data_IF_786334417229
#
_entry.id   IF_786334417229
#
_cell.length_a   1.000
_cell.length_b   1.000
_cell.length_c   1.000
_cell.angle_alpha   90.00
_cell.angle_beta   90.00
_cell.angle_gamma   90.00
#
_symmetry.space_group_name_H-M   'P 1'
#
loop_
_entity.id
_entity.type
_entity.pdbx_description
1 polymer ?
#
# COMPACT_ATOMS: atom_id res chain seq x y z
N UNK A 1 -7.24 -7.05 17.45
CA UNK A 1 -5.89 -6.99 17.23
C UNK A 1 -6.35 -5.43 16.21
N UNK A 2 -4.97 -4.88 16.02
CA UNK A 2 -4.95 -3.18 15.43
C UNK A 2 -4.03 -4.13 14.10
N UNK A 3 -4.34 -3.95 12.97
CA UNK A 3 -3.47 -4.20 11.51
C UNK A 3 -3.72 -3.32 10.97
N UNK A 4 -2.75 -2.37 10.83
CA UNK A 4 -2.97 -1.27 10.04
C UNK A 4 -3.21 -1.16 8.36
N UNK A 5 -2.63 -2.79 7.50
CA UNK A 5 -3.54 -3.03 6.49
C UNK A 5 -4.62 -3.17 6.27
N UNK A 6 -5.70 -4.04 7.33
CA UNK A 6 -6.44 -3.82 7.33
C UNK A 6 -7.70 -2.60 7.96
N UNK A 7 -6.74 -1.88 8.73
CA UNK A 7 -7.17 -0.45 9.05
C UNK A 7 -7.24 0.66 7.73
N UNK A 8 -6.40 0.41 6.64
CA UNK A 8 -6.42 0.86 5.09
C UNK A 8 -7.26 0.85 4.38
N UNK A 9 -7.85 -0.82 4.24
CA UNK A 9 -8.80 -1.28 3.37
C UNK A 9 -9.71 -0.81 4.31
N UNK A 10 -10.39 -0.37 5.32
CA UNK A 10 -11.18 -0.13 6.04
C UNK A 10 -11.62 1.50 5.60
N UNK A 11 -10.36 2.57 5.43
CA UNK A 11 -10.47 3.76 4.94
C UNK A 11 -11.56 3.61 4.05
N UNK A 12 -10.88 2.63 2.92
CA UNK A 12 -11.41 2.92 1.71
C UNK A 12 -13.26 2.30 1.79
N UNK A 13 -13.12 1.89 2.63
CA UNK A 13 -14.63 1.11 2.33
C UNK A 13 -15.44 2.24 3.08
N UNK A 14 -14.92 3.25 4.01
CA UNK A 14 -15.61 4.32 4.17
C UNK A 14 -15.84 5.09 3.50
N UNK A 15 -14.99 5.72 2.60
CA UNK A 15 -14.92 6.40 1.46
C UNK A 15 -16.19 5.74 0.68
N UNK A 16 -16.44 4.58 0.66
CA UNK A 16 -17.46 3.99 -0.47
C UNK A 16 -18.74 4.02 0.39
N UNK A 17 -18.79 3.61 1.65
CA UNK A 17 -20.08 4.18 2.02
C UNK A 17 -21.07 5.18 2.56
N UNK A 18 -19.87 6.50 2.70
CA UNK A 18 -19.89 7.76 2.75
C UNK A 18 -20.85 8.41 1.20
N UNK A 19 -19.94 7.45 0.12
CA UNK A 19 -20.44 7.88 -1.26
C UNK A 19 -21.89 7.51 -1.73
N UNK A 20 -22.01 6.80 -0.98
CA UNK A 20 -23.66 6.16 -0.96
C UNK A 20 -24.80 6.73 0.02
N UNK A 21 -24.52 7.04 1.45
CA UNK A 21 -25.47 7.09 2.58
C UNK A 21 -24.82 8.75 2.70
N UNK A 22 -23.86 9.24 2.74
CA UNK A 22 -23.48 11.42 3.04
C UNK A 22 -23.51 11.33 4.16
N UNK A 23 -23.43 10.12 5.30
CA UNK A 23 -23.37 9.77 6.51
C UNK A 23 -22.59 10.89 7.42
N UNK A 24 -22.43 11.93 8.45
CA UNK A 24 -21.27 12.31 9.18
C UNK A 24 -20.86 11.77 9.90
N UNK A 25 -21.62 10.51 10.22
CA UNK A 25 -20.77 9.70 11.43
C UNK A 25 -19.56 8.46 10.70
N UNK A 26 -19.54 8.48 9.26
CA UNK A 26 -18.66 7.93 8.67
C UNK A 26 -17.47 9.02 8.41
N UNK A 27 -17.27 10.11 8.00
CA UNK A 27 -15.97 11.15 8.49
C UNK A 27 -15.75 10.98 10.11
N UNK A 28 -16.59 11.16 11.16
CA UNK A 28 -16.10 10.91 12.55
C UNK A 28 -15.45 9.83 12.89
N UNK A 29 -15.72 8.43 12.19
CA UNK A 29 -15.08 7.40 12.58
C UNK A 29 -13.24 7.55 11.49
N UNK A 30 -13.83 7.54 10.69
CA UNK A 30 -12.35 7.91 9.40
C UNK A 30 -11.67 8.76 10.03
N UNK A 31 -11.93 10.13 10.51
CA UNK A 31 -11.02 10.60 11.62
C UNK A 31 -10.20 10.05 12.44
N UNK A 32 -10.67 9.73 13.01
CA UNK A 32 -10.48 8.30 14.33
C UNK A 32 -9.34 7.37 13.73
N UNK A 33 -9.28 6.56 13.09
CA UNK A 33 -8.76 5.63 12.31
C UNK A 33 -7.82 6.35 11.89
N UNK A 34 -7.71 7.79 10.93
CA UNK A 34 -6.85 8.02 10.21
C UNK A 34 -5.71 8.76 11.33
N UNK A 35 -6.51 9.24 12.11
CA UNK A 35 -5.66 9.88 13.56
C UNK A 35 -4.67 8.88 14.28
N UNK A 36 -5.06 7.46 14.30
CA UNK A 36 -4.26 6.60 15.05
C UNK A 36 -3.21 5.73 13.66
N UNK A 37 -3.34 5.66 13.04
CA UNK A 37 -2.17 5.30 11.70
C UNK A 37 -1.22 6.08 11.46
N UNK A 38 -1.72 7.63 11.63
CA UNK A 38 -0.59 8.90 12.05
C UNK A 38 0.41 8.84 13.48
N UNK A 39 -0.58 8.14 14.48
CA UNK A 39 0.14 8.58 15.59
C UNK A 39 1.01 7.37 15.49
N UNK A 40 0.26 5.65 15.00
CA UNK A 40 1.00 4.43 14.89
C UNK A 40 2.62 5.22 14.13
N UNK A 41 2.64 5.68 13.08
CA UNK A 41 3.94 5.82 12.36
C UNK A 41 4.95 6.65 12.94
N UNK A 42 4.58 7.88 13.75
CA UNK A 42 5.28 8.25 14.35
C UNK A 42 5.27 7.62 15.44
N UNK A 43 4.75 6.67 16.16
CA UNK A 43 5.65 6.21 17.23
C UNK A 43 6.64 5.06 17.08
N UNK A 44 6.44 4.60 15.76
CA UNK A 44 7.41 3.60 15.31
C UNK A 44 8.52 3.87 14.15
N UNK A 45 8.21 5.08 13.50
CA UNK A 45 8.87 5.35 12.27
C UNK A 45 8.80 4.82 11.22
N UNK A 46 7.29 4.47 10.95
CA UNK A 46 6.66 3.54 9.84
C UNK A 46 5.20 2.80 9.86
N UNK A 47 4.97 2.63 8.78
CA UNK A 47 3.33 1.29 9.43
C UNK A 47 4.14 -0.21 9.54
N UNK A 48 3.89 -0.62 10.43
CA UNK A 48 4.47 -2.05 10.91
C UNK A 48 2.72 -2.67 10.77
N UNK A 49 3.59 -4.00 10.66
CA UNK A 49 2.31 -4.93 10.32
C UNK A 49 1.57 -4.87 11.58
N UNK A 50 1.56 -5.02 12.87
CA UNK A 50 0.57 -4.96 14.12
C UNK A 50 0.98 -4.92 15.28
N UNK A 51 0.39 -4.31 15.90
CA UNK A 51 0.55 -4.30 17.55
C UNK A 51 -0.04 -5.45 18.15
N UNK A 52 0.65 -6.76 18.18
CA UNK A 52 0.26 -7.93 19.44
C UNK A 52 1.84 -8.54 19.56
N UNK A 53 1.88 -9.43 21.11
CA UNK A 53 3.06 -9.77 21.25
C UNK A 53 4.24 -10.55 20.51
N UNK A 54 3.17 -11.32 19.53
CA UNK A 54 4.16 -12.02 18.63
C UNK A 54 4.81 -11.80 17.47
N UNK A 55 4.29 -10.73 17.14
CA UNK A 55 5.14 -9.42 15.82
C UNK A 55 6.27 -8.51 16.42
N UNK A 56 7.33 -8.88 15.64
CA UNK A 56 8.27 -7.29 16.04
C UNK A 56 8.01 -6.43 15.46
N UNK A 57 7.58 -4.77 16.61
CA UNK A 57 7.04 -3.70 16.03
C UNK A 57 8.30 -3.35 15.41
N UNK A 58 9.11 -3.73 14.92
CA UNK A 58 10.05 -3.02 14.44
C UNK A 58 10.28 -3.25 12.35
N UNK A 59 9.10 -4.18 11.95
CA UNK A 59 9.27 -4.58 10.40
C UNK A 59 8.11 -3.45 9.77
N UNK A 60 8.11 -2.64 8.85
CA UNK A 60 7.46 -2.20 7.89
C UNK A 60 7.61 -2.86 6.65
N UNK A 61 6.45 -3.02 6.19
CA UNK A 61 6.03 -3.62 4.86
C UNK A 61 5.40 -2.89 3.64
N UNK A 62 6.18 -2.94 2.78
CA UNK A 62 5.90 -2.38 1.39
C UNK A 62 4.38 -2.18 1.02
N UNK A 63 3.91 -3.19 1.05
CA UNK A 63 2.45 -3.85 0.94
C UNK A 63 1.86 -3.01 1.67
N UNK A 64 1.98 -3.07 3.00
CA UNK A 64 1.02 -2.59 4.20
C UNK A 64 0.84 -1.25 4.47
N UNK A 65 1.82 -0.69 4.17
CA UNK A 65 2.21 1.03 3.67
C UNK A 65 1.76 1.42 2.52
N UNK A 66 1.09 0.58 1.43
CA UNK A 66 0.32 0.73 0.46
C UNK A 66 -0.72 1.01 0.16
N UNK A 67 -1.13 -0.02 0.88
CA UNK A 67 -2.72 -0.06 1.37
C UNK A 67 -2.71 0.78 2.66
N UNK A 68 -1.94 1.46 3.45
CA UNK A 68 -2.05 2.60 4.51
C UNK A 68 -2.80 3.97 3.33
N UNK A 69 -1.64 3.92 2.78
CA UNK A 69 -1.16 4.97 1.55
C UNK A 69 -2.41 5.35 0.84
N UNK A 70 -3.36 4.08 -0.01
CA UNK A 70 -4.19 4.22 -0.44
C UNK A 70 -5.70 4.25 0.65
N UNK A 71 -5.64 3.99 1.39
CA UNK A 71 -6.68 4.24 2.45
C UNK A 71 -6.81 5.44 3.08
N UNK A 72 -5.88 5.86 3.32
CA UNK A 72 -5.57 7.36 3.77
C UNK A 72 -6.16 8.60 2.54
N UNK A 73 -5.42 8.11 1.37
CA UNK A 73 -5.74 8.68 0.04
C UNK A 73 -7.24 8.89 -0.19
N UNK A 74 -7.81 8.10 -0.34
CA UNK A 74 -9.06 7.78 -0.32
C UNK A 74 -10.36 8.38 0.61
N UNK A 75 -9.56 8.42 1.71
CA UNK A 75 -10.02 8.62 3.10
C UNK A 75 -10.27 10.32 2.75
N UNK A 76 -9.16 10.98 2.39
CA UNK A 76 -9.13 12.48 1.81
C UNK A 76 -9.82 12.95 1.24
N UNK A 77 -10.07 12.36 0.22
CA UNK A 77 -11.59 12.51 -1.03
C UNK A 77 -12.74 13.12 -0.83
N UNK A 78 -12.93 12.24 0.13
CA UNK A 78 -14.59 12.66 1.66
C UNK A 78 -14.58 13.61 2.69
N UNK A 79 -13.06 13.46 3.69
CA UNK A 79 -12.67 14.29 4.38
C UNK A 79 -12.52 15.51 4.31
N UNK A 80 -11.49 16.21 3.03
CA UNK A 80 -10.67 17.56 3.09
C UNK A 80 -9.92 17.53 3.81
N UNK A 81 -9.57 16.97 4.69
CA UNK A 81 -8.48 17.39 5.69
C UNK A 81 -7.15 17.45 5.36
N UNK A 82 -6.31 18.46 5.46
CA UNK A 82 -5.11 18.29 4.68
C UNK A 82 -3.99 17.45 5.68
N UNK A 83 -4.25 17.06 7.11
CA UNK A 83 -3.81 16.31 7.27
C UNK A 83 -3.41 15.44 7.30
N UNK A 84 -4.40 14.69 6.49
CA UNK A 84 -4.83 13.12 5.53
C UNK A 84 -4.24 13.10 4.41
N UNK A 85 -4.04 14.42 3.94
CA UNK A 85 -3.34 14.47 2.19
C UNK A 85 -1.66 14.44 2.89
N UNK A 86 -1.54 15.41 4.08
CA UNK A 86 0.12 15.30 3.94
C UNK A 86 0.82 13.72 4.35
N UNK A 87 -0.29 13.11 5.40
CA UNK A 87 0.24 12.24 5.87
C UNK A 87 -0.29 10.66 4.49
N UNK A 88 -1.04 10.76 3.84
CA UNK A 88 -0.84 10.35 2.42
C UNK A 88 0.33 10.56 1.75
N UNK A 89 0.95 11.58 1.36
CA UNK A 89 1.91 12.26 1.01
C UNK A 89 3.54 11.29 1.26
N UNK A 90 3.21 11.81 2.79
CA UNK A 90 4.21 11.01 3.76
C UNK A 90 4.48 9.59 3.48
N UNK A 91 3.48 8.77 3.01
CA UNK A 91 3.00 7.33 3.25
C UNK A 91 3.49 6.88 2.14
N UNK A 92 3.57 7.26 0.33
CA UNK A 92 3.75 7.37 -0.95
C UNK A 92 5.38 7.85 -0.88
N UNK A 93 5.84 8.94 0.02
CA UNK A 93 7.08 8.85 0.23
C UNK A 93 8.17 7.98 0.58
N UNK A 94 7.64 7.15 1.86
CA UNK A 94 8.32 6.29 2.37
C UNK A 94 7.94 4.63 1.31
N UNK A 95 6.97 4.58 0.81
CA UNK A 95 6.98 3.56 -0.55
C UNK A 95 7.90 3.60 -1.71
N UNK A 96 8.41 4.81 -1.94
CA UNK A 96 9.57 5.02 -2.90
C UNK A 96 10.89 4.33 -2.68
N UNK A 97 11.22 4.42 -1.20
CA UNK A 97 12.40 3.86 -0.49
C UNK A 97 12.80 2.51 -0.36
N UNK A 98 11.12 1.86 -0.79
CA UNK A 98 10.89 0.44 -0.93
C UNK A 98 11.23 0.00 -2.38
N UNK A 99 11.28 1.20 -3.54
CA UNK A 99 11.78 1.12 -5.02
C UNK A 99 13.21 0.66 -4.76
N UNK A 100 13.50 -0.59 -6.06
CA UNK A 100 14.80 -0.93 -6.43
C UNK A 100 15.52 -0.13 -7.49
N UNK A 101 16.32 -0.27 -7.75
CA UNK A 101 16.43 -0.17 -8.98
C UNK A 101 15.77 -0.33 -10.58
N UNK A 102 15.84 -1.62 -9.83
CA UNK A 102 15.49 -2.85 -11.27
C UNK A 102 13.40 -2.48 -11.51
N UNK A 103 12.88 -1.30 -10.22
CA UNK A 103 11.83 -1.30 -10.63
C UNK A 103 10.31 -2.09 -9.81
N UNK A 104 11.45 -2.91 -9.01
CA UNK A 104 10.85 -4.41 -7.88
C UNK A 104 10.99 -3.61 -6.63
N UNK A 105 10.15 -3.87 -5.92
CA UNK A 105 9.76 -3.20 -4.59
C UNK A 105 10.68 -4.65 -3.75
N UNK A 106 11.01 -3.64 -2.25
CA UNK A 106 11.48 -4.35 -1.33
C UNK A 106 10.39 -4.97 -0.33
N UNK A 107 10.42 -6.10 -0.31
CA UNK A 107 9.14 -6.37 1.01
C UNK A 107 9.20 -5.88 1.77
N UNK A 108 10.29 -5.91 3.22
CA UNK A 108 10.14 -5.45 3.89
C UNK A 108 11.20 -4.39 4.90
N UNK A 109 11.40 -3.49 5.75
CA UNK A 109 12.16 -2.57 5.89
C UNK A 109 12.41 -2.81 7.30
N UNK A 110 13.71 -3.01 8.13
CA UNK A 110 13.65 -2.87 9.29
C UNK A 110 13.78 -1.49 9.92
N UNK A 111 13.24 -1.23 10.77
CA UNK A 111 12.63 0.09 11.61
C UNK A 111 13.88 0.91 12.15
N UNK A 112 14.64 0.03 12.90
CA UNK A 112 15.22 0.05 13.99
C UNK A 112 16.68 0.25 13.38
N UNK A 113 17.30 -0.79 12.43
CA UNK A 113 18.48 -1.28 11.85
C UNK A 113 18.80 0.06 10.13
N UNK A 114 17.49 0.64 10.14
CA UNK A 114 17.19 1.08 8.69
C UNK A 114 17.02 0.41 7.51
N UNK A 115 17.73 -1.37 7.69
CA UNK A 115 18.35 -1.93 6.65
C UNK A 115 16.75 -2.83 5.97
N UNK A 116 17.00 -2.79 4.57
CA UNK A 116 15.94 -3.97 4.27
C UNK A 116 15.80 -4.95 4.22
N UNK A 117 15.29 -5.89 4.01
CA UNK A 117 15.13 -7.73 4.40
C UNK A 117 14.53 -8.22 3.11
N UNK A 118 14.47 -9.63 3.08
CA UNK A 118 13.80 -10.60 2.73
C UNK A 118 14.50 -12.05 3.44
N UNK A 119 13.02 -12.87 3.22
CA UNK A 119 13.15 -14.04 3.59
C UNK A 119 12.17 -14.84 2.64
N UNK A 120 12.99 -16.35 2.30
CA UNK A 120 11.99 -16.81 1.10
C UNK A 120 11.73 -17.91 1.87
N UNK A 121 11.40 -17.60 3.13
CA UNK A 121 10.90 -18.92 3.74
C UNK A 121 9.42 -18.44 4.24
N UNK A 122 8.85 -17.26 4.06
CA UNK A 122 7.52 -16.80 4.08
C UNK A 122 7.23 -15.97 3.08
N UNK A 123 6.48 -16.27 2.56
CA UNK A 123 5.61 -15.85 1.32
C UNK A 123 5.64 -14.13 1.03
N UNK A 124 5.19 -13.39 2.17
CA UNK A 124 4.84 -12.12 2.06
C UNK A 124 5.88 -11.23 2.80
N UNK A 125 6.93 -12.05 2.96
CA UNK A 125 8.75 -11.16 3.11
C UNK A 125 9.28 -11.81 1.40
N UNK A 126 8.78 -11.77 0.62
CA UNK A 126 9.40 -11.94 -0.93
C UNK A 126 9.08 -11.02 -1.74
N UNK A 127 9.77 -10.30 -2.75
CA UNK A 127 9.28 -9.98 -4.35
C UNK A 127 8.25 -11.21 -4.95
N UNK A 128 7.13 -10.40 -4.81
CA UNK A 128 6.15 -11.16 -5.73
C UNK A 128 5.10 -9.94 -6.61
N UNK A 129 4.24 -10.63 -7.18
CA UNK A 129 3.14 -9.75 -8.06
C UNK A 129 2.24 -9.10 -6.67
N UNK A 130 1.82 -9.48 -5.84
CA UNK A 130 1.40 -8.69 -4.59
C UNK A 130 1.43 -7.49 -4.82
N UNK A 131 2.85 -6.88 -5.28
CA UNK A 131 3.86 -5.28 -4.91
C UNK A 131 2.59 -4.12 -6.49
N UNK A 132 2.21 -5.22 -7.36
CA UNK A 132 1.55 -4.43 -8.30
C UNK A 132 0.65 -3.86 -7.72
N UNK A 133 -0.02 -3.76 -6.79
CA UNK A 133 -1.09 -2.99 -5.96
C UNK A 133 -0.28 -1.82 -5.10
N UNK A 134 1.37 -2.19 -5.31
CA UNK A 134 1.90 -0.85 -4.44
C UNK A 134 2.04 0.69 -5.58
N UNK A 135 1.45 0.55 -7.03
CA UNK A 135 0.85 1.31 -7.51
C UNK A 135 -0.06 2.12 -7.39
N UNK A 136 -0.97 1.45 -6.83
CA UNK A 136 -2.11 2.67 -6.45
C UNK A 136 -2.01 3.88 -5.76
N UNK A 137 -1.50 3.81 -4.90
CA UNK A 137 -1.29 5.49 -4.18
C UNK A 137 -0.87 6.61 -5.02
N UNK A 138 0.56 6.01 -5.76
CA UNK A 138 1.18 6.88 -7.09
C UNK A 138 -0.01 7.68 -7.85
N UNK A 139 -1.30 6.89 -8.35
CA UNK A 139 -2.20 7.35 -9.12
C UNK A 139 -3.25 8.12 -8.61
N UNK A 140 -3.13 7.80 -7.19
CA UNK A 140 -4.50 8.25 -6.39
C UNK A 140 -3.40 9.70 -6.62
N UNK A 141 -2.20 10.30 -6.13
CA UNK A 141 -1.96 10.80 -5.09
C UNK A 141 -1.53 11.93 -6.50
N UNK A 142 -1.18 11.14 -7.64
CA UNK A 142 -1.37 12.13 -8.74
C UNK A 142 -2.52 12.64 -8.91
N UNK A 143 -4.03 11.88 -9.31
CA UNK A 143 -5.14 12.42 -9.86
C UNK A 143 -5.54 13.74 -8.46
N UNK A 144 -4.66 13.54 -7.05
CA UNK A 144 -5.19 14.86 -6.40
C UNK A 144 -4.07 16.13 -6.92
N UNK A 145 -3.02 15.63 -7.04
CA UNK A 145 -2.26 17.15 -7.19
C UNK A 145 -1.21 17.23 -9.09
N UNK A 146 -1.79 16.38 -9.74
CA UNK A 146 -1.25 16.51 -11.14
C UNK A 146 0.06 15.97 -11.17
N UNK A 147 0.98 15.93 -10.57
CA UNK A 147 2.28 15.42 -10.60
C UNK A 147 2.85 14.27 -11.33
N UNK A 148 3.06 14.77 -12.58
CA UNK A 148 3.73 13.46 -13.95
C UNK A 148 4.36 12.59 -13.08
N UNK A 149 5.56 13.07 -12.23
CA UNK A 149 6.34 12.12 -11.96
C UNK A 149 5.73 10.90 -11.00
N UNK A 150 4.46 10.83 -10.32
CA UNK A 150 3.94 10.05 -9.54
C UNK A 150 2.73 9.25 -10.26
N UNK A 151 2.42 10.01 -11.86
CA UNK A 151 1.86 8.74 -12.66
C UNK A 151 2.71 7.90 -13.15
N UNK A 152 4.23 8.52 -13.90
CA UNK A 152 4.97 7.49 -14.19
C UNK A 152 5.95 6.47 -13.54
N UNK A 153 5.58 7.18 -12.04
CA UNK A 153 6.19 6.11 -11.00
C UNK A 153 5.16 4.61 -10.95
N UNK A 154 4.28 5.10 -11.06
CA UNK A 154 3.00 4.01 -10.56
C UNK A 154 2.74 3.49 -12.51
N UNK A 155 2.96 3.85 -13.45
CA UNK A 155 3.56 2.70 -14.67
C UNK A 155 4.41 2.33 -14.60
N UNK A 156 5.58 2.74 -14.21
CA UNK A 156 6.87 2.21 -13.95
C UNK A 156 6.91 1.12 -13.45
N UNK A 157 6.42 0.94 -12.17
CA UNK A 157 5.44 -0.32 -11.42
C UNK A 157 4.96 -1.25 -12.64
N UNK A 158 3.80 -0.78 -12.94
CA UNK A 158 2.99 -1.49 -13.68
C UNK A 158 3.64 -2.36 -14.91
N UNK A 159 4.67 -1.80 -15.51
CA UNK A 159 5.48 -2.09 -16.56
C UNK A 159 6.05 -2.87 -16.24
N UNK A 160 6.89 -2.62 -15.03
CA UNK A 160 8.17 -3.30 -14.23
C UNK A 160 7.49 -4.91 -14.03
N UNK A 161 6.04 -4.88 -13.40
CA UNK A 161 5.57 -6.19 -13.11
C UNK A 161 5.07 -7.30 -14.23
N UNK A 162 4.72 -6.06 -15.27
CA UNK A 162 3.93 -6.69 -16.57
C UNK A 162 5.38 -7.50 -17.44
N UNK A 163 6.23 -7.79 -16.93
CA UNK A 163 7.22 -8.37 -17.53
C UNK A 163 7.13 -10.08 -16.83
N UNK A 164 7.07 -9.98 -15.50
CA UNK A 164 6.72 -11.35 -15.05
C UNK A 164 5.38 -12.17 -14.97
N UNK A 165 4.68 -11.28 -15.96
CA UNK A 165 3.25 -11.87 -16.44
C UNK A 165 3.69 -13.81 -17.03
N UNK A 166 2.85 -14.82 -16.81
CA UNK A 166 3.23 -15.91 -17.36
C UNK A 166 2.56 -16.16 -18.88
N UNK A 167 2.76 -16.59 -19.41
CA UNK A 167 1.66 -16.86 -21.01
C UNK A 167 0.74 -17.08 -21.19
N UNK A 168 -0.12 -17.65 -20.11
CA UNK A 168 -1.23 -18.08 -19.48
C UNK A 168 -2.07 -16.38 -18.78
N UNK A 169 -1.39 -15.80 -18.91
CA UNK A 169 -1.96 -14.41 -18.23
C UNK A 169 -1.92 -14.36 -16.84
N UNK A 170 -1.51 -14.96 -16.07
CA UNK A 170 -1.35 -15.04 -14.37
C UNK A 170 -0.39 -14.71 -14.54
N UNK A 171 -0.20 -14.50 -12.60
CA UNK A 171 1.31 -14.09 -12.26
C UNK A 171 1.50 -15.05 -11.08
N UNK A 172 2.98 -15.42 -11.21
CA UNK A 172 3.26 -15.96 -10.00
C UNK A 172 3.38 -14.94 -8.39
N UNK A 173 3.37 -16.11 -7.61
CA UNK A 173 2.98 -15.70 -6.17
C UNK A 173 5.02 -15.08 -6.21
N UNK A 174 5.95 -15.42 -6.29
CA UNK A 174 7.03 -14.76 -6.08
C UNK A 174 7.74 -14.64 -7.56
N UNK A 175 8.24 -13.81 -7.82
CA UNK A 175 8.69 -13.37 -8.88
C UNK A 175 9.85 -14.89 -9.21
N UNK A 176 10.67 -15.53 -8.88
CA UNK A 176 11.65 -16.74 -9.38
C UNK A 176 10.63 -17.90 -9.50
N UNK A 177 8.98 -18.14 -9.30
CA UNK A 177 8.67 -19.33 -8.81
C UNK A 177 7.18 -19.52 -9.56
N UNK A 178 7.00 -20.73 -10.35
CA UNK A 178 5.60 -21.02 -11.28
C UNK A 178 4.70 -21.28 -10.39
N UNK A 179 4.42 -20.83 -8.98
CA UNK A 179 3.77 -20.86 -7.82
C UNK A 179 2.63 -19.79 -8.07
N UNK A 180 1.02 -20.19 -8.44
CA UNK A 180 0.07 -19.27 -8.65
C UNK A 180 -0.67 -19.71 -7.26
N UNK A 181 -0.76 -18.27 -6.51
CA UNK A 181 -1.82 -17.92 -5.46
C UNK A 181 -3.19 -17.10 -6.08
N UNK A 182 -4.28 -17.60 -5.73
CA UNK A 182 -5.65 -16.76 -6.34
C UNK A 182 -5.45 -15.28 -5.34
N UNK A 183 -5.58 -15.20 -4.53
CA UNK A 183 -5.28 -14.31 -3.64
C UNK A 183 -4.18 -13.11 -3.94
N UNK A 184 -2.84 -13.16 -4.27
CA UNK A 184 -1.86 -12.19 -4.83
C UNK A 184 -2.44 -12.01 -6.61
N UNK A 185 -2.72 -13.31 -7.08
CA UNK A 185 -3.06 -12.71 -8.64
C UNK A 185 -4.21 -11.34 -8.35
N UNK A 186 -5.34 -11.80 -7.63
CA UNK A 186 -6.31 -10.89 -7.27
C UNK A 186 -5.77 -9.37 -7.34
N UNK A 187 -4.65 -8.96 -6.43
CA UNK A 187 -4.21 -7.97 -5.92
C UNK A 187 -3.18 -7.52 -7.05
N UNK A 188 -2.70 -8.53 -8.38
CA UNK A 188 -1.80 -8.03 -9.20
C UNK A 188 -2.59 -7.11 -10.08
N UNK A 189 -3.97 -8.26 -10.37
CA UNK A 189 -5.25 -7.05 -11.22
C UNK A 189 -5.90 -5.73 -11.28
N UNK A 190 -6.19 -5.84 -9.49
CA UNK A 190 -6.60 -4.91 -9.04
C UNK A 190 -5.58 -3.37 -9.43
N UNK A 191 -4.80 -4.44 -8.95
CA UNK A 191 -3.16 -3.04 -8.67
C UNK A 191 -3.30 -2.20 -10.61
N UNK A 192 -3.33 -3.53 -11.54
CA UNK A 192 -3.18 -3.39 -13.14
C UNK A 192 -4.48 -2.45 -13.55
N UNK A 193 -5.88 -2.91 -13.55
CA UNK A 193 -6.84 -2.55 -13.35
C UNK A 193 -7.02 -1.12 -12.94
N UNK A 194 -6.34 -0.62 -11.44
CA UNK A 194 -6.39 0.88 -11.18
C UNK A 194 -5.28 1.59 -12.36
N UNK A 195 -4.43 1.07 -12.52
CA UNK A 195 -3.27 1.80 -13.54
C UNK A 195 -3.95 1.83 -15.16
N UNK A 196 -4.73 1.45 -15.18
CA UNK A 196 -5.74 0.98 -16.72
C UNK A 196 -6.46 2.77 -17.15
N UNK A 197 -7.27 2.51 -16.45
CA UNK A 197 -8.40 3.92 -15.68
C UNK A 197 -7.86 5.24 -15.56
#
# INVERSE_FOLDING_TARGET
>A
FLYPEITGYFLSSLRFLYDIEKNPLILDLGEKISNWLIQLFDTHGGIIQGIYSSVPQNLSYSFDTSICAKGILDFYQISKNEKNLDFGKKLVSELELFIENDGTFRPLKNLRSNQFEESKKLWYKQKGCLHIKCAMPFFQLYEINKNKDLLKKGCDICDTYSKFQNPDGSFSLHLEKNTINLHTLCYAVEGLLYGYN
#
